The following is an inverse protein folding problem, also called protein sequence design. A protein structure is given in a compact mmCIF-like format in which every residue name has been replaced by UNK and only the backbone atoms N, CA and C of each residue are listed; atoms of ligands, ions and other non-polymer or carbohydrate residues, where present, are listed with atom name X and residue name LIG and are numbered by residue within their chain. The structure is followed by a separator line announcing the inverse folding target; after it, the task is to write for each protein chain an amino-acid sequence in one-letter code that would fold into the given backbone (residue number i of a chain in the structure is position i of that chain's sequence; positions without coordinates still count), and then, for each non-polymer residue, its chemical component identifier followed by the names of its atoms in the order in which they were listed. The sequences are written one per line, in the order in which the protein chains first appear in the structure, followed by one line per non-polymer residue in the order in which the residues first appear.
data_IF_481531422945
#
_entry.id   IF_481531422945
#
_cell.length_a   1.000
_cell.length_b   1.000
_cell.length_c   1.000
_cell.angle_alpha   90.00
_cell.angle_beta   90.00
_cell.angle_gamma   90.00
#
_symmetry.space_group_name_H-M   'P 1'
#
loop_
_entity.id
_entity.type
_entity.pdbx_description
1 polymer ?
#
# COMPACT_ATOMS: atom_id res chain seq x y z
N UNK A 1 8.70 57.27 62.84
CA UNK A 1 10.15 57.60 62.92
C UNK A 1 11.01 57.12 62.11
N UNK A 2 12.29 57.93 61.16
CA UNK A 2 11.71 58.46 60.04
C UNK A 2 12.41 57.40 58.23
N UNK A 3 12.66 58.34 57.55
CA UNK A 3 12.60 59.75 57.12
C UNK A 3 12.84 59.93 55.67
N UNK A 4 12.58 60.92 55.20
CA UNK A 4 13.45 61.68 53.73
C UNK A 4 14.37 62.69 54.32
N UNK A 5 15.55 62.68 53.26
CA UNK A 5 15.11 63.81 52.31
C UNK A 5 15.75 63.08 50.37
N UNK A 6 15.33 64.23 49.76
CA UNK A 6 15.58 64.83 49.47
C UNK A 6 17.37 65.24 48.99
N UNK A 7 17.99 66.22 48.21
CA UNK A 7 17.39 67.12 46.85
C UNK A 7 18.39 67.53 45.87
N UNK A 8 17.56 67.48 44.34
CA UNK A 8 17.83 68.24 43.53
C UNK A 8 18.86 67.86 42.27
N UNK A 9 19.64 68.67 40.96
CA UNK A 9 18.70 70.20 40.75
C UNK A 9 19.29 70.62 38.75
N UNK A 10 18.43 70.74 38.21
CA UNK A 10 18.92 71.73 37.14
C UNK A 10 19.86 70.82 36.08
N UNK A 11 20.03 71.35 34.91
CA UNK A 11 19.35 72.19 33.92
C UNK A 11 19.52 72.27 32.76
N UNK A 12 18.79 72.54 31.58
CA UNK A 12 18.65 73.22 30.67
C UNK A 12 19.84 73.14 29.24
N UNK A 13 19.31 73.03 27.88
CA UNK A 13 19.40 73.59 26.69
C UNK A 13 20.69 72.78 26.21
N UNK A 14 20.67 72.93 24.70
CA UNK A 14 20.11 73.42 23.69
C UNK A 14 20.11 72.43 22.41
N UNK A 15 19.48 73.03 21.19
CA UNK A 15 19.46 72.35 20.09
C UNK A 15 20.52 72.18 18.96
N UNK A 16 20.61 71.97 17.97
CA UNK A 16 21.12 71.53 16.59
C UNK A 16 22.26 70.11 16.67
N UNK A 17 22.25 69.90 15.11
CA UNK A 17 21.80 69.73 14.21
C UNK A 17 21.62 68.68 12.72
N UNK A 18 20.97 68.68 11.79
CA UNK A 18 21.61 68.00 10.57
C UNK A 18 22.62 67.63 10.47
N UNK A 19 23.16 65.84 10.01
CA UNK A 19 24.53 65.68 9.29
C UNK A 19 24.17 63.95 8.41
N UNK A 20 23.94 63.56 7.71
CA UNK A 20 23.92 62.37 6.96
C UNK A 20 25.50 62.46 5.98
N UNK A 21 26.36 61.04 6.71
CA UNK A 21 26.14 60.23 4.97
C UNK A 21 26.91 59.08 5.74
N UNK A 22 26.51 57.57 5.73
CA UNK A 22 27.59 56.79 5.69
C UNK A 22 28.06 55.89 5.29
N UNK A 23 29.17 55.53 5.59
CA UNK A 23 29.94 54.42 4.79
C UNK A 23 30.60 53.79 5.61
N UNK A 24 30.30 52.30 5.78
CA UNK A 24 30.91 50.38 5.46
C UNK A 24 32.00 50.61 6.16
N UNK A 25 31.75 49.84 7.84
CA UNK A 25 32.63 48.80 8.16
C UNK A 25 31.44 47.36 8.36
N UNK A 26 32.39 46.10 8.85
CA UNK A 26 31.19 45.10 8.85
C UNK A 26 30.55 44.39 10.50
N UNK A 27 29.72 44.25 10.37
CA UNK A 27 29.15 44.09 11.81
C UNK A 27 28.54 42.12 11.05
N UNK A 28 28.84 41.49 12.43
CA UNK A 28 28.26 40.28 12.45
C UNK A 28 26.76 39.57 12.39
N UNK A 29 26.04 39.43 11.96
CA UNK A 29 24.90 38.74 12.23
C UNK A 29 24.71 37.67 12.03
N UNK A 30 24.22 36.66 13.67
CA UNK A 30 23.84 35.37 13.30
C UNK A 30 22.87 34.71 13.61
N UNK A 31 22.32 34.66 12.50
CA UNK A 31 21.04 33.62 11.84
C UNK A 31 20.97 32.46 12.99
N UNK A 32 20.04 32.61 13.86
CA UNK A 32 19.34 31.44 14.23
C UNK A 32 18.38 30.82 13.61
N UNK A 33 18.83 29.96 12.42
CA UNK A 33 17.53 29.37 11.61
C UNK A 33 17.19 28.12 12.16
N UNK A 34 15.64 28.10 13.09
CA UNK A 34 14.37 27.31 13.08
C UNK A 34 14.50 26.90 12.22
N UNK A 35 14.42 25.10 11.83
CA UNK A 35 13.99 24.34 11.21
C UNK A 35 12.28 24.76 10.64
N UNK A 36 12.28 24.87 8.92
CA UNK A 36 11.45 25.47 8.40
C UNK A 36 10.11 23.99 8.60
N UNK A 37 8.91 23.61 9.38
CA UNK A 37 8.29 23.13 8.81
C UNK A 37 7.60 22.16 8.00
N UNK A 38 7.73 21.23 7.44
CA UNK A 38 7.41 20.79 5.69
C UNK A 38 6.43 20.93 5.33
N UNK A 39 6.06 21.63 4.06
CA UNK A 39 4.66 21.78 4.01
C UNK A 39 4.17 20.50 2.74
N UNK A 40 2.57 20.73 3.20
CA UNK A 40 2.12 19.58 2.49
C UNK A 40 2.81 19.45 1.28
N UNK A 41 3.72 18.17 1.69
CA UNK A 41 4.77 17.40 0.48
C UNK A 41 3.76 16.54 -0.50
N UNK A 42 4.29 17.36 -1.85
CA UNK A 42 4.63 16.65 -2.77
C UNK A 42 4.14 14.82 -3.15
N UNK A 43 2.74 14.25 -3.13
CA UNK A 43 2.28 13.16 -2.83
C UNK A 43 1.94 12.54 -4.20
N UNK A 44 2.73 13.54 -5.44
CA UNK A 44 2.72 12.38 -6.80
C UNK A 44 4.08 12.22 -7.64
N UNK A 45 5.05 12.41 -6.64
CA UNK A 45 6.43 11.94 -7.38
C UNK A 45 7.15 10.81 -6.71
N UNK A 46 6.00 9.73 -6.07
CA UNK A 46 6.21 8.17 -5.56
C UNK A 46 5.62 7.08 -6.80
N UNK A 47 5.50 7.91 -8.01
CA UNK A 47 4.72 6.62 -9.17
C UNK A 47 4.93 7.26 -10.89
N UNK A 48 6.42 8.06 -10.92
CA UNK A 48 6.99 8.51 -11.91
C UNK A 48 8.53 7.86 -11.79
N UNK A 49 8.45 6.78 -12.44
CA UNK A 49 9.73 6.40 -13.02
C UNK A 49 9.96 6.05 -14.31
N UNK A 50 10.25 7.27 -14.93
CA UNK A 50 11.15 6.87 -15.96
C UNK A 50 12.50 6.36 -16.21
N UNK A 51 12.91 5.14 -14.85
CA UNK A 51 13.94 4.67 -14.95
C UNK A 51 14.02 3.45 -15.83
N UNK A 52 15.05 3.42 -16.69
CA UNK A 52 15.66 2.31 -17.55
C UNK A 52 15.22 1.16 -16.53
N UNK A 53 14.78 0.48 -17.23
CA UNK A 53 13.89 -1.22 -17.52
C UNK A 53 14.67 -1.76 -16.97
N UNK A 54 14.79 -1.62 -15.21
CA UNK A 54 15.82 -2.44 -14.74
C UNK A 54 15.81 -3.75 -14.56
N UNK A 55 16.72 -4.49 -15.32
CA UNK A 55 16.57 -6.60 -15.12
C UNK A 55 16.37 -6.72 -13.74
N UNK A 56 15.31 -6.90 -13.35
CA UNK A 56 15.01 -7.45 -12.37
C UNK A 56 15.73 -9.25 -11.74
N UNK A 57 16.32 -9.37 -11.03
CA UNK A 57 16.97 -10.39 -10.72
C UNK A 57 16.09 -11.29 -10.15
N UNK A 58 16.45 -12.62 -10.18
CA UNK A 58 15.34 -13.36 -9.58
C UNK A 58 15.26 -13.30 -7.57
N UNK A 59 13.72 -14.09 -7.75
CA UNK A 59 14.09 -13.66 -6.14
C UNK A 59 15.00 -15.00 -5.03
N UNK A 60 15.45 -14.30 -4.08
CA UNK A 60 15.80 -15.15 -3.14
C UNK A 60 15.33 -15.88 -2.27
N UNK A 61 14.72 -16.90 -1.79
CA UNK A 61 13.74 -17.19 -0.78
C UNK A 61 13.56 -16.69 0.11
N UNK A 62 15.05 -16.63 0.74
CA UNK A 62 14.77 -16.06 2.15
C UNK A 62 14.84 -14.44 2.29
N UNK A 63 15.69 -13.71 1.16
CA UNK A 63 16.09 -12.14 1.31
C UNK A 63 14.59 -11.79 2.27
N UNK A 64 13.40 -12.22 1.84
CA UNK A 64 12.02 -10.84 2.70
C UNK A 64 12.31 -10.93 4.17
N UNK A 65 13.12 -12.11 4.56
CA UNK A 65 12.83 -11.95 5.86
C UNK A 65 13.52 -11.10 6.59
N UNK A 66 14.61 -9.97 5.95
CA UNK A 66 15.73 -8.82 6.26
C UNK A 66 14.72 -7.64 6.67
N UNK A 67 13.93 -7.95 5.55
CA UNK A 67 13.15 -6.82 6.09
C UNK A 67 12.07 -6.29 6.59
N UNK A 68 11.87 -6.04 7.43
CA UNK A 68 10.92 -5.41 8.86
C UNK A 68 9.84 -4.97 7.82
N UNK A 69 8.27 -5.32 7.95
CA UNK A 69 7.16 -4.64 7.64
C UNK A 69 6.75 -3.70 8.57
N UNK A 70 6.75 -2.47 8.14
CA UNK A 70 6.72 -0.97 9.41
C UNK A 70 5.69 -0.10 8.79
N UNK A 71 4.61 -0.32 7.31
CA UNK A 71 3.99 0.70 7.16
C UNK A 71 2.46 1.00 7.64
N UNK A 72 2.41 2.36 8.33
CA UNK A 72 1.56 2.19 8.76
C UNK A 72 -0.26 1.90 8.20
N UNK A 73 -0.22 1.95 6.92
CA UNK A 73 -0.83 1.33 6.48
C UNK A 73 -1.38 0.09 6.70
N UNK A 74 -0.35 -0.77 7.24
CA UNK A 74 -0.87 -2.42 7.26
C UNK A 74 -1.27 -2.43 9.03
N UNK A 75 -2.46 -1.50 9.09
CA UNK A 75 -3.17 -1.40 10.28
C UNK A 75 -2.91 -2.71 11.45
N UNK A 76 -2.72 -4.07 10.90
CA UNK A 76 -2.87 -5.25 11.73
C UNK A 76 -1.51 -5.35 12.15
N UNK A 77 -0.56 -4.74 11.79
CA UNK A 77 1.50 -4.46 12.20
C UNK A 77 1.58 -3.80 13.12
N UNK A 78 0.76 -2.39 12.23
CA UNK A 78 1.28 -1.01 12.98
C UNK A 78 0.57 -0.68 13.84
N UNK A 79 -1.13 -1.14 14.08
CA UNK A 79 -1.38 -0.96 15.04
C UNK A 79 -2.88 -1.96 15.83
N UNK A 80 -2.06 -2.74 16.06
CA UNK A 80 -2.58 -4.59 16.11
C UNK A 80 -3.36 -3.74 17.25
N UNK A 81 -3.54 -3.55 18.45
CA UNK A 81 -5.17 -3.25 19.06
C UNK A 81 -6.19 -2.24 18.62
N UNK A 82 -5.79 -1.66 17.10
CA UNK A 82 -6.80 -0.64 16.67
C UNK A 82 -7.92 -1.34 16.48
N UNK A 83 -9.12 -0.24 16.25
CA UNK A 83 -10.26 -0.75 15.77
C UNK A 83 -10.01 -1.30 13.91
N UNK A 84 -9.13 -0.79 13.50
CA UNK A 84 -9.50 -0.98 12.08
C UNK A 84 -8.34 -2.45 12.13
N UNK A 85 -7.66 -2.79 12.95
CA UNK A 85 -6.81 -4.13 12.96
C UNK A 85 -7.72 -5.10 12.92
N UNK A 86 -8.92 -4.72 14.06
CA UNK A 86 -10.09 -5.82 14.36
C UNK A 86 -10.90 -5.76 13.67
N UNK A 87 -10.94 -4.58 12.38
CA UNK A 87 -12.13 -4.70 11.43
C UNK A 87 -11.62 -5.70 10.26
N UNK A 88 -10.35 -6.08 10.12
CA UNK A 88 -9.73 -7.22 9.00
C UNK A 88 -9.84 -8.57 9.93
N UNK A 89 -9.66 -8.41 11.19
CA UNK A 89 -10.01 -9.66 12.56
C UNK A 89 -11.33 -10.35 11.73
N UNK A 90 -12.66 -9.18 11.70
CA UNK A 90 -13.56 -9.50 11.29
C UNK A 90 -14.18 -9.85 10.11
N UNK A 91 -13.59 -9.44 8.95
CA UNK A 91 -13.26 -10.22 7.65
C UNK A 91 -13.04 -11.15 7.39
N UNK A 92 -11.93 -11.73 8.35
CA UNK A 92 -10.68 -12.50 7.99
C UNK A 92 -11.79 -13.72 8.97
N UNK A 93 -13.01 -13.95 9.66
CA UNK A 93 -13.85 -14.88 10.15
C UNK A 93 -14.93 -14.88 9.37
N UNK A 94 -15.11 -13.81 8.61
CA UNK A 94 -16.05 -13.86 7.44
C UNK A 94 -16.12 -15.03 6.55
N UNK A 95 -14.54 -14.17 6.02
CA UNK A 95 -13.88 -14.95 4.85
C UNK A 95 -13.80 -16.91 5.34
N UNK A 96 -13.64 -17.21 6.73
CA UNK A 96 -13.48 -18.72 7.01
C UNK A 96 -14.63 -19.00 7.04
N UNK A 97 -15.57 -18.27 7.49
CA UNK A 97 -17.45 -19.09 7.67
C UNK A 97 -17.66 -19.21 6.07
N UNK A 98 -17.02 -18.35 5.35
CA UNK A 98 -17.48 -18.96 3.76
C UNK A 98 -17.14 -19.70 2.84
N UNK A 99 -16.11 -20.12 3.91
CA UNK A 99 -15.14 -21.53 3.61
C UNK A 99 -15.62 -22.26 4.76
N UNK A 100 -16.64 -22.99 4.58
CA UNK A 100 -16.90 -24.28 5.35
C UNK A 100 -16.62 -25.62 5.32
N UNK A 101 -15.94 -25.49 3.74
CA UNK A 101 -15.65 -26.84 3.47
C UNK A 101 -13.79 -27.11 4.10
N UNK A 102 -13.08 -26.03 4.34
CA UNK A 102 -11.67 -25.47 4.87
C UNK A 102 -11.21 -25.93 3.55
N UNK A 103 -11.34 -25.70 2.46
CA UNK A 103 -10.69 -26.25 0.91
C UNK A 103 -9.50 -24.84 0.69
N UNK A 104 -8.66 -24.54 0.21
CA UNK A 104 -7.98 -23.95 -0.52
C UNK A 104 -8.34 -23.06 -1.43
N UNK A 105 -8.52 -21.75 -1.05
CA UNK A 105 -8.93 -20.40 -1.84
C UNK A 105 -8.09 -19.67 -2.68
N UNK A 106 -8.29 -19.15 -3.73
CA UNK A 106 -7.73 -18.04 -4.42
C UNK A 106 -8.95 -16.78 -4.00
N UNK A 107 -8.78 -15.82 -3.78
CA UNK A 107 -9.40 -14.61 -3.21
C UNK A 107 -8.85 -13.37 -3.97
N UNK A 108 -9.58 -12.68 -5.16
CA UNK A 108 -9.19 -11.37 -5.92
C UNK A 108 -9.62 -10.37 -5.36
N UNK A 109 -8.69 -9.50 -4.93
CA UNK A 109 -8.97 -7.80 -4.35
C UNK A 109 -9.06 -7.59 -6.14
N UNK A 110 -10.07 -6.69 -6.01
CA UNK A 110 -10.31 -5.97 -7.72
C UNK A 110 -11.12 -4.58 -7.33
N UNK A 111 -11.55 -3.69 -7.88
CA UNK A 111 -11.69 -2.44 -7.46
C UNK A 111 -12.81 -1.98 -8.82
N UNK A 112 -13.38 -0.73 -8.85
CA UNK A 112 -13.81 0.08 -10.11
C UNK A 112 -12.56 0.65 -11.09
N UNK A 113 -12.25 1.92 -10.10
CA UNK A 113 -10.75 2.44 -10.37
C UNK A 113 -9.62 2.59 -9.68
N UNK A 114 -8.62 3.45 -10.17
CA UNK A 114 -7.54 2.87 -8.90
C UNK A 114 -7.12 4.05 -8.11
N UNK A 115 -6.15 3.48 -7.02
CA UNK A 115 -6.14 4.51 -5.84
C UNK A 115 -7.39 3.77 -4.89
N UNK A 116 -8.35 2.82 -5.04
CA UNK A 116 -9.34 2.43 -3.94
C UNK A 116 -8.85 1.69 -3.14
N UNK A 117 -7.14 1.25 -3.01
CA UNK A 117 -6.54 1.04 -1.87
C UNK A 117 -6.50 -0.74 -1.89
N UNK A 118 -7.06 -1.30 -2.88
CA UNK A 118 -7.04 -3.32 -3.11
C UNK A 118 -5.62 -3.54 -2.48
N UNK A 119 -4.38 -3.13 -2.24
CA UNK A 119 -3.30 -3.75 -2.09
C UNK A 119 -3.34 -3.36 -0.63
N UNK A 120 -3.60 -2.50 0.23
CA UNK A 120 -3.91 -2.07 1.42
C UNK A 120 -4.68 -3.14 2.41
N UNK A 121 -5.65 -3.35 1.67
CA UNK A 121 -6.57 -4.59 1.45
C UNK A 121 -6.43 -6.06 1.76
N UNK A 122 -5.83 -6.29 0.82
CA UNK A 122 -5.23 -7.93 0.55
C UNK A 122 -4.56 -8.40 1.56
N UNK A 123 -2.91 -7.29 1.61
CA UNK A 123 -2.21 -7.26 2.72
C UNK A 123 -2.69 -7.40 4.25
N UNK A 124 -3.49 -6.11 4.51
CA UNK A 124 -4.38 -6.57 5.86
C UNK A 124 -4.70 -7.77 6.29
N UNK A 125 -5.60 -7.82 5.41
CA UNK A 125 -6.17 -9.80 5.51
C UNK A 125 -5.46 -11.30 5.33
N UNK A 126 -3.94 -10.51 4.49
CA UNK A 126 -3.15 -11.88 4.87
C UNK A 126 -2.46 -11.66 6.14
N UNK A 127 -2.22 -10.48 6.44
CA UNK A 127 -1.83 -10.79 8.04
C UNK A 127 -2.94 -10.51 8.71
N UNK A 128 -3.59 -10.61 8.89
CA UNK A 128 -5.03 -10.95 9.63
C UNK A 128 -5.50 -12.42 9.71
N UNK A 129 -5.34 -12.91 8.27
CA UNK A 129 -5.16 -14.88 8.30
C UNK A 129 -4.01 -15.41 8.95
N UNK A 130 -2.55 -14.72 8.80
CA UNK A 130 -1.62 -15.52 9.08
C UNK A 130 -1.83 -15.56 10.94
N UNK A 131 -2.18 -14.70 11.76
CA UNK A 131 -2.33 -14.58 12.83
C UNK A 131 -2.83 -15.98 13.45
N UNK A 132 -3.40 -16.98 12.94
CA UNK A 132 -3.68 -18.02 12.47
C UNK A 132 -2.69 -18.96 12.71
N UNK A 133 -2.52 -19.97 13.78
CA UNK A 133 -1.00 -20.64 13.65
C UNK A 133 -1.08 -21.72 12.28
N UNK A 134 -2.39 -22.32 12.13
CA UNK A 134 -2.61 -23.65 10.97
C UNK A 134 -3.29 -22.99 9.54
N UNK A 135 -2.99 -21.76 9.24
CA UNK A 135 -3.00 -21.14 7.89
C UNK A 135 -2.04 -20.74 7.46
N UNK A 136 -1.74 -20.48 6.32
CA UNK A 136 -0.60 -20.31 5.03
C UNK A 136 -1.56 -19.17 4.15
N UNK A 137 -0.76 -18.22 3.78
CA UNK A 137 -0.85 -17.29 2.86
C UNK A 137 -0.08 -16.61 1.80
N UNK A 138 -0.52 -16.80 0.70
CA UNK A 138 0.64 -16.05 -0.14
C UNK A 138 -0.34 -15.25 -0.90
N UNK A 139 0.29 -13.64 -0.78
CA UNK A 139 0.08 -12.37 -1.81
C UNK A 139 0.55 -12.52 -3.17
N UNK A 140 -0.44 -12.68 -4.25
CA UNK A 140 0.25 -12.29 -5.08
C UNK A 140 -0.29 -10.99 -6.22
N UNK A 141 1.03 -10.49 -5.98
CA UNK A 141 0.99 -8.83 -6.77
C UNK A 141 0.43 -9.45 -8.49
N UNK A 142 -0.81 -9.30 -8.93
CA UNK A 142 -1.00 -9.24 -10.47
C UNK A 142 -1.37 -8.17 -11.17
N UNK A 143 -1.18 -6.69 -10.48
CA UNK A 143 -1.33 -5.57 -10.90
C UNK A 143 -0.15 -5.34 -11.92
N UNK A 144 0.19 -5.62 -13.07
CA UNK A 144 1.62 -5.44 -13.76
C UNK A 144 1.90 -3.69 -14.06
N UNK A 145 0.75 -2.76 -14.09
CA UNK A 145 0.81 -1.61 -14.58
C UNK A 145 1.19 -1.16 -13.25
N UNK A 146 0.50 -0.99 -12.07
CA UNK A 146 1.11 -0.66 -10.66
C UNK A 146 1.73 -1.40 -9.80
N UNK A 147 2.82 -2.05 -9.78
CA UNK A 147 2.73 -2.78 -8.47
C UNK A 147 3.34 -2.43 -7.43
N UNK A 148 2.70 -3.04 -6.23
CA UNK A 148 2.67 -1.91 -5.12
C UNK A 148 3.31 -3.21 -3.89
N UNK A 149 2.77 -4.16 -4.16
CA UNK A 149 2.57 -5.07 -2.91
C UNK A 149 3.83 -5.31 -2.10
N UNK A 150 5.02 -5.39 -3.08
CA UNK A 150 6.52 -5.42 -2.39
C UNK A 150 6.96 -3.90 -1.61
N UNK A 151 6.49 -2.62 -2.27
CA UNK A 151 6.66 -1.65 -1.51
C UNK A 151 5.88 -1.05 -0.82
N UNK A 152 4.67 -2.12 -0.02
CA UNK A 152 4.00 -2.12 1.01
C UNK A 152 4.59 -3.02 2.33
N UNK A 153 5.44 -3.75 1.86
CA UNK A 153 6.30 -4.64 2.72
C UNK A 153 7.82 -4.46 3.23
N UNK A 154 7.79 -3.11 2.22
CA UNK A 154 9.44 -2.98 2.54
C UNK A 154 10.67 -3.52 1.29
N UNK A 155 9.88 -4.31 0.80
CA UNK A 155 10.73 -5.63 0.04
C UNK A 155 11.44 -4.72 -1.70
N UNK A 156 12.63 -4.91 -2.08
CA UNK A 156 13.16 -4.37 -3.18
C UNK A 156 12.45 -5.64 -4.06
N UNK A 157 12.28 -4.94 -5.45
CA UNK A 157 11.73 -5.68 -6.81
C UNK A 157 12.26 -7.11 -7.10
N UNK A 158 12.19 -8.08 -7.14
CA UNK A 158 12.46 -8.99 -8.15
C UNK A 158 11.07 -9.78 -9.09
N UNK A 159 11.77 -10.24 -9.92
CA UNK A 159 11.31 -11.57 -10.46
C UNK A 159 10.07 -11.90 -9.76
N UNK A 160 8.61 -12.57 -11.13
CA UNK A 160 7.52 -12.69 -10.52
C UNK A 160 6.92 -13.43 -11.24
N UNK A 161 5.26 -13.21 -10.77
CA UNK A 161 4.39 -13.29 -11.88
C UNK A 161 4.67 -13.36 -12.91
N UNK A 162 5.12 -12.41 -13.52
CA UNK A 162 5.19 -12.13 -15.10
C UNK A 162 6.35 -12.99 -15.62
N UNK A 163 7.38 -13.54 -14.54
CA UNK A 163 8.69 -14.20 -15.39
C UNK A 163 7.63 -16.08 -14.84
N UNK A 164 7.11 -16.30 -14.08
CA UNK A 164 6.55 -17.74 -14.20
C UNK A 164 5.37 -17.70 -15.44
N UNK A 165 4.43 -17.08 -15.79
CA UNK A 165 3.71 -17.02 -16.31
C UNK A 165 4.36 -17.17 -17.64
N UNK A 166 5.92 -16.72 -18.07
CA UNK A 166 6.50 -17.02 -18.97
C UNK A 166 7.00 -17.61 -19.69
N UNK A 167 7.44 -19.02 -17.93
CA UNK A 167 8.17 -19.84 -17.97
C UNK A 167 9.59 -19.87 -17.51
N UNK A 168 9.62 -18.11 -17.50
CA UNK A 168 11.06 -18.09 -17.33
C UNK A 168 11.54 -18.42 -15.43
N UNK A 169 10.64 -18.76 -14.64
CA UNK A 169 10.79 -19.29 -13.52
C UNK A 169 9.78 -20.03 -13.09
N UNK A 170 10.26 -20.86 -12.23
CA UNK A 170 9.25 -21.59 -11.29
C UNK A 170 8.82 -20.72 -10.43
N UNK A 171 7.55 -21.69 -9.53
CA UNK A 171 6.88 -20.90 -8.64
C UNK A 171 8.15 -20.52 -7.47
N UNK A 172 8.66 -21.44 -7.06
CA UNK A 172 9.65 -21.53 -5.90
C UNK A 172 10.95 -20.31 -6.22
N UNK A 173 11.23 -20.28 -7.42
CA UNK A 173 11.58 -19.00 -7.46
C UNK A 173 11.64 -17.74 -7.15
N UNK A 174 10.21 -17.91 -7.55
CA UNK A 174 9.11 -15.97 -7.88
C UNK A 174 8.11 -16.13 -6.38
N UNK A 175 8.29 -16.69 -5.67
CA UNK A 175 7.70 -16.99 -4.00
C UNK A 175 8.74 -16.45 -3.17
N UNK A 176 8.97 -15.37 -2.32
CA UNK A 176 9.49 -15.00 -1.66
C UNK A 176 9.42 -15.03 -0.02
N UNK A 177 9.74 -15.56 1.05
CA UNK A 177 8.93 -15.38 2.87
C UNK A 177 9.43 -14.29 3.13
N UNK A 178 8.69 -13.44 3.44
CA UNK A 178 8.19 -12.36 4.53
C UNK A 178 9.46 -12.74 5.76
N UNK A 179 9.34 -11.06 6.19
CA UNK A 179 9.50 -11.58 8.29
C UNK A 179 8.84 -12.09 9.09
N UNK A 180 7.67 -12.27 8.29
CA UNK A 180 6.25 -12.83 9.01
C UNK A 180 6.28 -14.51 8.70
N UNK A 181 6.18 -14.86 9.47
CA UNK A 181 6.18 -16.65 9.44
C UNK A 181 4.71 -16.74 8.83
N UNK A 182 4.22 -17.61 8.02
CA UNK A 182 2.80 -18.08 7.40
C UNK A 182 2.72 -17.01 6.37
N UNK A 183 3.34 -16.11 6.18
CA UNK A 183 3.16 -15.08 4.95
C UNK A 183 4.22 -14.90 3.98
N UNK A 184 3.98 -15.28 2.68
CA UNK A 184 5.11 -15.29 1.68
C UNK A 184 4.07 -14.18 0.63
N UNK A 185 4.41 -14.07 -0.45
CA UNK A 185 4.78 -13.07 -1.70
C UNK A 185 5.11 -13.34 -2.89
N UNK A 186 4.40 -13.43 -3.80
CA UNK A 186 4.72 -13.83 -5.60
C UNK A 186 4.72 -11.78 -5.25
N UNK A 187 5.48 -11.10 -6.37
CA UNK A 187 5.66 -10.22 -6.52
C UNK A 187 5.09 -10.23 -8.40
N UNK A 188 4.96 -8.56 -8.70
CA UNK A 188 4.40 -8.88 -10.11
C UNK A 188 5.18 -9.58 -11.19
N UNK A 189 6.59 -8.96 -10.76
CA UNK A 189 7.63 -9.54 -12.10
C UNK A 189 8.27 -8.00 -12.47
N UNK A 190 8.86 -8.13 -13.78
CA UNK A 190 9.21 -7.26 -14.60
C UNK A 190 8.11 -6.81 -15.61
N UNK A 191 7.88 -5.38 -15.79
CA UNK A 191 6.66 -5.15 -16.96
C UNK A 191 7.04 -5.81 -18.09
N UNK A 192 6.41 -6.30 -18.84
CA UNK A 192 6.16 -7.41 -20.14
C UNK A 192 5.53 -6.12 -21.16
N UNK A 193 5.83 -6.06 -22.30
CA UNK A 193 4.85 -6.20 -23.43
C UNK A 193 3.85 -6.80 -23.76
N UNK A 194 4.53 -7.55 -24.01
CA UNK A 194 3.26 -8.91 -24.33
C UNK A 194 2.89 -9.08 -23.33
N UNK A 195 1.66 -9.29 -23.35
CA UNK A 195 0.80 -9.66 -22.19
C UNK A 195 0.35 -10.95 -21.68
N UNK A 196 1.34 -11.74 -21.24
CA UNK A 196 1.69 -13.84 -20.68
C UNK A 196 0.39 -14.17 -19.79
N UNK A 197 -0.39 -13.45 -19.89
CA UNK A 197 -1.81 -13.79 -19.28
C UNK A 197 -2.81 -14.47 -20.02
N UNK A 198 -2.11 -15.87 -19.97
CA UNK A 198 -2.46 -16.95 -20.38
C UNK A 198 -3.55 -17.80 -19.63
N UNK A 199 -4.63 -17.91 -19.81
CA UNK A 199 -5.73 -18.72 -19.36
C UNK A 199 -5.30 -19.65 -18.22
N UNK A 200 -4.72 -20.84 -19.05
CA UNK A 200 -4.44 -22.06 -18.44
C UNK A 200 -3.06 -22.32 -17.74
N UNK A 201 -1.84 -21.30 -18.18
CA UNK A 201 -1.38 -20.88 -17.21
C UNK A 201 -1.56 -20.02 -16.16
N UNK A 202 -1.88 -19.04 -15.76
CA UNK A 202 -2.83 -18.47 -14.54
C UNK A 202 -3.80 -19.26 -13.72
N UNK A 203 -4.05 -20.60 -14.54
CA UNK A 203 -5.33 -21.51 -13.59
C UNK A 203 -4.04 -22.40 -13.20
N UNK A 204 -3.31 -22.63 -14.09
CA UNK A 204 -1.97 -23.80 -13.25
C UNK A 204 -1.07 -22.97 -12.26
N UNK A 205 -1.16 -21.65 -12.48
CA UNK A 205 -0.08 -21.10 -11.26
C UNK A 205 -0.99 -21.10 -9.74
N UNK A 206 -2.47 -20.48 -10.26
CA UNK A 206 -3.28 -20.68 -8.64
C UNK A 206 -3.51 -21.94 -8.52
N UNK A 207 -4.18 -22.83 -9.17
CA UNK A 207 -3.77 -24.02 -8.69
C UNK A 207 -2.49 -25.10 -7.95
N UNK A 208 -1.50 -24.09 -8.54
CA UNK A 208 -0.13 -24.76 -7.83
C UNK A 208 0.28 -23.93 -6.86
N UNK A 209 -0.54 -22.76 -6.64
CA UNK A 209 -0.24 -21.73 -5.37
C UNK A 209 -1.10 -22.70 -4.27
N UNK A 210 -2.42 -23.02 -4.38
CA UNK A 210 -3.62 -23.40 -3.77
C UNK A 210 -3.22 -25.02 -3.47
N UNK A 211 -2.37 -25.65 -3.54
CA UNK A 211 -1.89 -26.58 -3.66
C UNK A 211 -0.65 -26.18 -1.84
N UNK A 212 0.02 -25.40 -1.85
CA UNK A 212 0.83 -25.09 -1.00
C UNK A 212 0.26 -24.36 -0.04
N UNK A 213 -0.90 -23.27 0.19
CA UNK A 213 -1.19 -22.31 0.90
C UNK A 213 -2.81 -22.54 0.69
N UNK A 214 -3.22 -22.38 2.19
CA UNK A 214 -4.70 -22.15 2.47
C UNK A 214 -5.32 -21.49 2.00
N UNK A 215 -4.43 -19.79 1.69
CA UNK A 215 -5.23 -18.80 0.89
C UNK A 215 -4.29 -18.28 0.09
N UNK A 216 -4.58 -18.12 -1.01
CA UNK A 216 -4.12 -17.23 -2.15
C UNK A 216 -4.20 -15.87 -2.53
N UNK A 217 -4.07 -15.40 -1.76
CA UNK A 217 -4.65 -13.64 -1.79
C UNK A 217 -4.24 -12.54 -3.13
N UNK A 218 -5.04 -12.55 -4.14
CA UNK A 218 -4.43 -11.98 -5.43
C UNK A 218 -5.01 -10.39 -5.89
N UNK A 219 -3.77 -9.74 -5.62
CA UNK A 219 -3.80 -8.12 -5.88
C UNK A 219 -4.11 -7.81 -7.43
N UNK A 220 -5.08 -7.52 -7.92
CA UNK A 220 -5.29 -7.29 -9.42
C UNK A 220 -5.41 -6.04 -9.77
N UNK A 221 -5.25 -4.82 -11.14
CA UNK A 221 -6.06 -4.00 -11.25
C UNK A 221 -7.48 -3.88 -11.22
N UNK A 222 -8.00 -2.44 -11.61
CA UNK A 222 -9.15 -2.60 -11.18
C UNK A 222 -9.85 -2.92 -12.44
N UNK A 223 -11.44 -3.66 -12.51
CA UNK A 223 -11.48 -4.22 -13.52
C UNK A 223 -12.20 -3.77 -14.44
N UNK A 224 -12.82 -2.12 -14.41
CA UNK A 224 -13.14 -1.40 -16.01
C UNK A 224 -12.34 -0.65 -16.82
N UNK A 225 -10.76 -1.13 -16.14
CA UNK A 225 -9.96 -0.41 -16.47
C UNK A 225 -9.21 -1.81 -17.85
N UNK A 226 -9.03 -3.24 -17.34
CA UNK A 226 -8.12 -4.02 -18.03
C UNK A 226 -8.65 -5.51 -18.05
N UNK A 227 -8.91 -5.96 -19.35
CA UNK A 227 -9.22 -7.33 -19.63
C UNK A 227 -8.40 -8.29 -19.05
N UNK A 228 -7.24 -8.28 -18.39
CA UNK A 228 -6.26 -8.92 -17.14
C UNK A 228 -7.13 -8.97 -16.22
N UNK A 229 -8.24 -8.20 -15.34
CA UNK A 229 -8.98 -8.30 -14.14
C UNK A 229 -9.86 -9.19 -14.52
N UNK A 230 -10.46 -9.27 -15.39
CA UNK A 230 -11.54 -10.23 -16.31
C UNK A 230 -11.40 -11.73 -16.18
N UNK A 231 -10.18 -11.57 -16.98
CA UNK A 231 -9.56 -12.97 -16.50
C UNK A 231 -9.19 -14.03 -15.07
N UNK A 232 -8.97 -12.92 -14.09
CA UNK A 232 -8.02 -13.26 -13.04
C UNK A 232 -9.90 -13.44 -12.27
N UNK A 233 -10.89 -12.54 -12.39
CA UNK A 233 -12.32 -12.90 -12.00
C UNK A 233 -12.69 -14.24 -12.07
N UNK A 234 -12.83 -14.70 -13.47
CA UNK A 234 -13.58 -15.76 -14.16
C UNK A 234 -12.08 -16.85 -14.01
N UNK A 235 -11.08 -16.75 -13.18
CA UNK A 235 -10.38 -18.31 -12.50
C UNK A 235 -9.99 -17.77 -10.91
N UNK A 236 -10.62 -16.91 -10.32
CA UNK A 236 -10.29 -16.93 -8.16
C UNK A 236 -11.77 -17.49 -7.72
N UNK A 237 -11.38 -18.43 -6.82
CA UNK A 237 -12.57 -18.78 -5.82
C UNK A 237 -13.63 -17.85 -5.39
N UNK A 238 -13.01 -16.60 -5.05
CA UNK A 238 -13.79 -15.99 -4.59
C UNK A 238 -13.29 -13.84 -4.88
N UNK A 239 -14.57 -13.29 -5.06
CA UNK A 239 -14.06 -11.90 -5.49
C UNK A 239 -14.12 -11.13 -4.59
N UNK A 240 -13.39 -10.36 -3.69
CA UNK A 240 -13.44 -8.97 -3.15
C UNK A 240 -13.92 -7.51 -3.69
N UNK A 241 -14.71 -7.05 -3.97
CA UNK A 241 -14.48 -5.86 -4.68
C UNK A 241 -14.37 -4.72 -3.59
N UNK A 242 -13.15 -4.09 -3.63
CA UNK A 242 -12.68 -2.94 -3.02
C UNK A 242 -13.33 -1.58 -3.41
N UNK A 243 -13.97 -0.84 -2.43
CA UNK A 243 -14.47 0.07 -2.53
C UNK A 243 -14.15 1.38 -1.59
N UNK A 244 -13.74 2.60 -2.41
CA UNK A 244 -13.64 3.74 -1.56
C UNK A 244 -14.71 4.65 -1.25
N UNK A 245 -14.86 4.49 -0.07
CA UNK A 245 -16.36 5.61 0.51
C UNK A 245 -15.48 7.25 0.38
N UNK A 246 -16.52 8.07 0.01
CA UNK A 246 -16.21 9.10 0.20
C UNK A 246 -15.96 9.72 -1.65
N UNK A 247 -15.38 8.60 -1.88
CA UNK A 247 -14.47 8.73 -3.61
C UNK A 247 -14.74 8.38 -4.86
N UNK A 248 -15.54 7.04 -4.40
CA UNK A 248 -16.04 6.33 -5.78
C UNK A 248 -17.49 6.33 -5.95
N UNK A 249 -17.52 6.85 -7.19
CA UNK A 249 -19.05 6.44 -7.58
C UNK A 249 -19.82 5.41 -7.76
N UNK A 250 -20.95 5.40 -7.70
CA UNK A 250 -21.84 4.60 -6.96
C UNK A 250 -22.28 3.60 -8.10
N UNK A 251 -22.46 4.65 -9.17
CA UNK A 251 -22.41 3.72 -10.37
C UNK A 251 -21.51 2.89 -11.36
N UNK A 252 -20.23 3.35 -11.12
CA UNK A 252 -18.77 2.57 -11.26
C UNK A 252 -18.50 1.72 -10.92
N UNK A 253 -19.15 1.59 -9.18
CA UNK A 253 -19.16 -0.04 -8.45
C UNK A 253 -19.90 -0.71 -9.06
N UNK A 254 -21.69 -0.41 -9.44
CA UNK A 254 -22.56 -0.67 -10.19
C UNK A 254 -22.05 -1.66 -11.43
N UNK A 255 -21.01 -1.04 -12.33
CA UNK A 255 -20.72 -1.28 -13.40
C UNK A 255 -19.83 -2.88 -13.48
N UNK A 256 -18.72 -2.15 -12.12
CA UNK A 256 -17.65 -3.15 -11.77
C UNK A 256 -18.09 -4.63 -11.46
N UNK A 257 -19.12 -4.14 -10.48
CA UNK A 257 -20.52 -5.11 -10.01
C UNK A 257 -20.54 -6.71 -11.04
N UNK A 258 -21.26 -5.31 -11.79
CA UNK A 258 -22.09 -6.34 -13.25
C UNK A 258 -21.10 -6.78 -14.16
N UNK A 259 -19.98 -6.17 -14.14
CA UNK A 259 -18.84 -6.84 -15.40
C UNK A 259 -18.37 -7.97 -14.75
N UNK A 260 -18.05 -7.85 -13.50
CA UNK A 260 -17.40 -9.22 -12.65
C UNK A 260 -18.59 -10.51 -12.61
N UNK A 261 -19.45 -10.26 -12.32
CA UNK A 261 -20.92 -11.15 -12.37
C UNK A 261 -20.85 -11.75 -13.69
N UNK A 262 -20.76 -11.10 -14.77
CA UNK A 262 -21.70 -11.26 -15.98
C UNK A 262 -20.20 -12.03 -16.79
N UNK A 263 -19.16 -12.23 -16.14
CA UNK A 263 -17.87 -13.11 -16.65
C UNK A 263 -17.99 -14.58 -15.34
N UNK A 264 -19.31 -14.23 -14.72
CA UNK A 264 -19.43 -15.79 -13.79
C UNK A 264 -18.16 -15.75 -12.90
N UNK A 265 -17.74 -14.33 -12.12
CA UNK A 265 -17.06 -14.34 -11.04
C UNK A 265 -18.03 -14.49 -9.41
N UNK A 266 -17.69 -15.18 -8.60
CA UNK A 266 -18.32 -15.34 -7.12
C UNK A 266 -17.50 -14.11 -6.86
N UNK A 267 -18.54 -13.48 -6.22
CA UNK A 267 -18.75 -12.12 -5.63
C UNK A 267 -18.75 -12.77 -4.28
N UNK A 268 -17.45 -12.77 -3.45
CA UNK A 268 -17.87 -12.93 -1.63
C UNK A 268 -18.45 -11.69 -1.16
N UNK A 269 -18.46 -10.52 -1.85
CA UNK A 269 -19.04 -9.08 -0.52
C UNK A 269 -17.96 -8.02 -1.24
N UNK A 270 -18.50 -6.85 -0.49
CA UNK A 270 -17.74 -5.77 -0.76
C UNK A 270 -16.64 -4.98 0.17
N UNK A 271 -15.60 -5.01 0.17
CA UNK A 271 -14.57 -4.13 1.35
C UNK A 271 -14.76 -2.57 1.18
N UNK A 272 -15.60 -2.10 2.05
CA UNK A 272 -15.77 -0.16 2.06
C UNK A 272 -14.53 -0.08 3.03
N UNK A 273 -13.52 1.15 2.36
CA UNK A 273 -12.50 1.54 2.36
C UNK A 273 -12.59 3.19 2.80
N UNK A 274 -12.09 3.99 3.87
CA UNK A 274 -12.01 5.48 4.24
C UNK A 274 -13.32 5.60 4.46
N UNK A 275 -13.80 4.79 5.77
CA UNK A 275 -15.49 5.11 6.43
C UNK A 275 -15.32 6.19 6.92
N UNK A 276 -14.19 7.24 7.62
CA UNK A 276 -13.86 8.06 8.60
C UNK A 276 -14.70 9.21 7.84
N UNK A 277 -15.44 9.47 9.01
CA UNK A 277 -15.96 11.11 8.56
C UNK A 277 -17.37 11.10 7.29
N UNK A 278 -18.13 9.78 7.50
CA UNK A 278 -19.48 9.66 7.09
C UNK A 278 -20.51 10.28 8.90
N UNK A 279 -20.02 11.94 8.95
CA UNK A 279 -21.13 11.92 9.97
C UNK A 279 -22.48 12.42 9.97
#
# INVERSE_FOLDING_TARGET
MPAAPDSGLGSRDDSTDEGDVPRSCAGRGSESRSPARPTRFDRMKLFQHDDPVQELLPAEPDEGREFPITREELVVVSKPDGPEAEQFRRLRNSIQALNADGASRSVLFTSAVEGEGKTVASLNLALALRELPHLTVCVVDANRFHPSVEGYLGLPRRQGLNEVLSGKLTIDQAVRRTSLKRFDVMGAGAQTADPVFNVDRVRSVLNALKRRYDYVLVDAPPVLNTAHSSLLAALADGILLVVRIGSTPKGLVEEAYTMVEGLGGNVLGTLALGADDLG
#
